data_IF_657684723347
#
_entry.id   IF_657684723347
#
_cell.length_a   1.000
_cell.length_b   1.000
_cell.length_c   1.000
_cell.angle_alpha   90.00
_cell.angle_beta   90.00
_cell.angle_gamma   90.00
#
_symmetry.space_group_name_H-M   'P 1'
#
loop_
_entity.id
_entity.type
_entity.pdbx_description
1 polymer ?
#
# COMPACT_ATOMS: atom_id res chain seq x y z
N UNK A 1 7.09 -6.29 -5.84
CA UNK A 1 7.49 -5.75 -4.54
C UNK A 1 7.33 -7.62 -3.71
N UNK A 2 8.90 -7.11 -3.78
CA UNK A 2 9.75 -8.89 -3.10
C UNK A 2 9.41 -9.57 -2.05
N UNK A 3 9.32 -10.32 -2.24
CA UNK A 3 9.53 -11.03 -0.44
C UNK A 3 10.74 -10.75 0.83
N UNK A 4 11.63 -9.94 0.55
CA UNK A 4 12.22 -8.90 1.41
C UNK A 4 11.72 -7.77 1.97
N UNK A 5 10.83 -6.81 0.45
CA UNK A 5 10.02 -5.60 0.77
C UNK A 5 9.29 -5.71 2.06
N UNK A 6 8.58 -7.20 1.83
CA UNK A 6 7.39 -6.95 2.85
C UNK A 6 7.71 -7.47 3.79
N UNK A 7 9.32 -8.31 4.33
CA UNK A 7 9.58 -8.58 5.28
C UNK A 7 10.23 -7.23 6.18
N UNK A 8 10.44 -6.35 5.89
CA UNK A 8 10.96 -4.82 6.03
C UNK A 8 10.19 -3.88 5.90
N UNK A 9 8.99 -3.89 5.27
CA UNK A 9 7.30 -3.09 5.72
C UNK A 9 6.72 -3.49 6.68
N UNK A 10 6.83 -4.96 6.88
CA UNK A 10 5.77 -5.74 7.91
C UNK A 10 6.86 -5.68 9.30
N UNK A 11 8.51 -5.25 9.97
CA UNK A 11 9.07 -5.47 10.73
C UNK A 11 9.18 -3.81 11.29
N UNK A 12 9.01 -2.82 10.23
CA UNK A 12 8.76 -1.23 10.13
C UNK A 12 7.12 -0.91 10.82
N UNK A 13 6.58 -1.68 10.37
CA UNK A 13 4.80 -1.12 10.71
C UNK A 13 4.81 -2.31 12.13
N UNK A 14 5.62 -2.99 12.14
CA UNK A 14 5.50 -3.91 13.90
C UNK A 14 5.86 -2.91 14.88
N UNK A 15 7.23 -2.08 14.47
CA UNK A 15 8.02 -1.59 15.38
C UNK A 15 7.05 0.02 15.58
N UNK A 16 6.17 0.21 14.84
CA UNK A 16 5.41 1.45 15.21
C UNK A 16 4.17 1.49 15.70
N UNK A 17 3.55 0.05 15.65
CA UNK A 17 2.20 -0.06 16.04
C UNK A 17 2.20 -0.05 17.16
N UNK A 18 0.92 1.61 17.55
CA UNK A 18 0.71 0.95 19.34
C UNK A 18 0.09 0.10 19.67
N UNK A 19 -0.18 0.13 20.89
CA UNK A 19 -1.34 -0.59 21.38
C UNK A 19 -2.68 -0.59 21.04
N UNK A 20 -3.33 -1.81 20.70
CA UNK A 20 -4.44 -1.96 19.98
C UNK A 20 -4.86 -1.75 18.65
N UNK A 21 -3.68 -1.86 17.50
CA UNK A 21 -3.92 -1.52 16.61
C UNK A 21 -4.23 -2.93 15.70
N UNK A 22 -4.90 -3.17 14.62
CA UNK A 22 -5.06 -4.32 14.18
C UNK A 22 -4.26 -4.32 12.55
N UNK A 23 -2.89 -5.54 12.60
CA UNK A 23 -2.00 -5.51 11.44
C UNK A 23 -2.69 -5.50 10.20
N UNK A 24 -2.42 -5.19 8.97
CA UNK A 24 -2.92 -5.89 7.80
C UNK A 24 -1.68 -7.23 7.67
N UNK A 25 -1.91 -8.53 7.47
CA UNK A 25 -1.38 -9.49 7.31
C UNK A 25 -0.40 -9.56 6.01
N UNK A 26 1.02 -9.65 6.03
CA UNK A 26 1.78 -9.46 4.70
C UNK A 26 1.47 -10.19 3.40
N UNK A 27 0.50 -11.06 3.35
CA UNK A 27 0.17 -11.64 2.63
C UNK A 27 -0.96 -11.00 1.54
N UNK A 28 -1.55 -9.59 2.21
CA UNK A 28 -2.59 -8.75 1.75
C UNK A 28 -1.52 -7.29 1.48
N UNK A 29 -0.59 -6.85 1.29
CA UNK A 29 -0.13 -6.08 1.66
C UNK A 29 0.20 -6.05 -0.19
N UNK A 30 -0.33 -5.07 -0.43
CA UNK A 30 -1.03 -4.47 -1.81
C UNK A 30 -1.50 -2.60 -2.42
N UNK A 31 -1.15 -2.06 -3.27
CA UNK A 31 -1.10 -1.10 -3.76
C UNK A 31 -2.97 -0.99 -4.31
N UNK A 32 -3.72 -0.48 -3.64
CA UNK A 32 -4.97 -0.02 -3.68
C UNK A 32 -5.01 1.01 -5.43
N UNK A 33 -4.86 0.29 -6.87
CA UNK A 33 -5.41 1.14 -7.95
C UNK A 33 -6.46 1.86 -7.83
N UNK A 34 -7.41 0.88 -7.86
CA UNK A 34 -9.14 1.32 -7.79
C UNK A 34 -10.23 0.56 -6.67
N UNK A 35 -11.22 1.01 -6.20
CA UNK A 35 -11.46 0.23 -5.16
C UNK A 35 -13.21 0.44 -5.40
N UNK A 36 -13.97 -0.90 -6.06
CA UNK A 36 -14.93 -0.86 -6.54
C UNK A 36 -15.72 -1.13 -6.07
N UNK A 37 -15.71 -1.13 -5.02
CA UNK A 37 -17.08 -1.56 -3.90
C UNK A 37 -17.68 -2.83 -3.57
N UNK A 38 -18.74 -2.47 -3.35
CA UNK A 38 -19.91 -4.24 -4.10
C UNK A 38 -20.66 -3.98 -5.43
N UNK A 39 -20.02 -3.38 -6.15
CA UNK A 39 -20.40 -2.60 -7.50
C UNK A 39 -19.60 -3.24 -8.58
N UNK A 40 -19.31 -4.62 -8.20
CA UNK A 40 -18.76 -5.39 -9.64
C UNK A 40 -19.66 -4.69 -10.88
N UNK A 41 -19.08 -4.12 -11.63
CA UNK A 41 -20.26 -3.86 -13.25
C UNK A 41 -20.31 -4.90 -13.67
N UNK A 42 -21.56 -5.70 -14.29
CA UNK A 42 -21.48 -6.90 -14.75
C UNK A 42 -20.08 -7.17 -15.71
N UNK A 43 -20.08 -5.97 -16.56
CA UNK A 43 -19.35 -5.86 -17.55
C UNK A 43 -17.83 -6.20 -16.93
N UNK A 44 -17.33 -5.96 -16.31
CA UNK A 44 -15.70 -6.81 -15.60
C UNK A 44 -15.96 -8.28 -14.98
N UNK A 45 -17.31 -8.94 -14.36
CA UNK A 45 -17.89 -9.83 -14.52
C UNK A 45 -17.43 -10.99 -15.40
N UNK A 46 -17.05 -10.69 -16.75
CA UNK A 46 -17.17 -11.05 -18.35
C UNK A 46 -15.73 -10.70 -19.07
N UNK A 47 -15.16 -9.35 -18.17
CA UNK A 47 -13.92 -9.04 -18.43
C UNK A 47 -12.64 -10.45 -18.21
N UNK A 48 -12.11 -10.94 -19.60
CA UNK A 48 -11.16 -12.04 -18.94
C UNK A 48 -10.12 -11.15 -18.42
N UNK A 49 -9.77 -11.90 -17.30
CA UNK A 49 -8.84 -11.17 -16.18
C UNK A 49 -7.46 -11.27 -17.41
N UNK A 50 -6.84 -10.71 -17.76
CA UNK A 50 -5.86 -11.08 -18.99
C UNK A 50 -5.20 -12.51 -18.75
N UNK A 51 -5.28 -13.68 -19.68
CA UNK A 51 -5.06 -14.51 -19.96
C UNK A 51 -3.88 -14.50 -20.99
N UNK A 52 -2.50 -15.04 -20.53
CA UNK A 52 -1.58 -14.47 -21.40
C UNK A 52 -1.57 -15.64 -22.59
N UNK A 53 -2.47 -15.31 -23.22
CA UNK A 53 -2.83 -15.61 -24.37
C UNK A 53 -3.26 -14.65 -26.07
N UNK A 54 -2.92 -13.92 -26.26
CA UNK A 54 -3.14 -12.93 -27.33
C UNK A 54 -2.18 -11.50 -27.60
N UNK A 55 -1.44 -11.35 -28.58
CA UNK A 55 -0.23 -10.65 -28.40
C UNK A 55 -0.97 -8.86 -28.93
N UNK A 56 -2.16 -8.74 -27.63
CA UNK A 56 -2.08 -7.21 -27.27
C UNK A 56 -1.24 -6.69 -26.23
N UNK A 57 -0.71 -6.69 -26.25
CA UNK A 57 0.48 -5.82 -25.28
C UNK A 57 -0.15 -5.16 -24.27
N UNK A 58 -0.08 -6.30 -23.26
CA UNK A 58 -0.30 -5.78 -21.82
C UNK A 58 1.62 -5.28 -21.64
N UNK A 59 1.26 -4.05 -22.17
CA UNK A 59 2.59 -3.55 -21.33
C UNK A 59 2.40 -2.82 -19.61
N UNK A 60 3.20 -4.50 -19.36
CA UNK A 60 3.34 -4.47 -17.74
C UNK A 60 4.04 -3.16 -17.84
N UNK A 61 3.20 -2.30 -16.99
CA UNK A 61 3.82 -1.13 -16.84
C UNK A 61 4.84 -1.22 -15.27
N UNK A 62 5.80 -1.56 -15.99
CA UNK A 62 7.42 -1.92 -14.93
C UNK A 62 7.34 -0.22 -14.26
N UNK A 63 6.33 -0.06 -13.17
CA UNK A 63 6.83 0.95 -12.08
C UNK A 63 8.43 0.54 -11.32
N UNK A 64 9.17 1.30 -11.55
CA UNK A 64 10.29 1.64 -10.69
C UNK A 64 9.57 2.08 -9.62
N UNK A 65 8.99 1.46 -8.35
CA UNK A 65 8.32 1.66 -6.85
C UNK A 65 9.52 1.97 -5.63
N UNK A 66 9.82 3.04 -5.07
CA UNK A 66 10.52 3.08 -3.53
C UNK A 66 9.44 3.33 -2.53
N UNK A 67 9.76 2.87 -1.43
CA UNK A 67 8.77 3.42 -0.19
C UNK A 67 10.27 4.56 0.01
N UNK A 68 9.81 5.62 0.57
CA UNK A 68 10.55 6.85 1.01
C UNK A 68 9.95 7.27 2.34
N UNK A 69 8.84 6.90 2.86
CA UNK A 69 8.17 7.54 3.65
C UNK A 69 7.10 6.40 4.21
N UNK A 70 7.03 6.39 5.86
CA UNK A 70 5.63 5.90 6.31
C UNK A 70 4.79 6.88 7.01
N UNK A 71 3.89 6.73 6.84
CA UNK A 71 2.80 7.88 7.56
C UNK A 71 1.30 6.97 8.44
N UNK A 72 0.99 8.24 9.09
CA UNK A 72 -0.22 7.40 10.13
C UNK A 72 -1.07 8.49 9.44
N UNK A 73 -2.53 7.95 9.01
CA UNK A 73 -3.48 8.78 8.56
C UNK A 73 -4.61 8.68 9.18
N UNK A 74 -5.47 9.80 9.67
CA UNK A 74 -6.75 9.63 9.66
C UNK A 74 -7.70 9.99 8.66
N UNK A 75 -8.46 8.73 8.77
CA UNK A 75 -9.44 8.44 7.43
C UNK A 75 -10.88 8.86 7.81
N UNK A 76 -10.99 10.11 7.37
CA UNK A 76 -12.58 10.88 7.91
C UNK A 76 -13.21 10.73 6.37
N UNK A 77 -14.29 10.35 6.99
CA UNK A 77 -16.25 9.87 5.82
C UNK A 77 -16.04 11.57 5.52
N UNK A 78 -16.12 11.11 4.57
CA UNK A 78 -17.37 12.45 3.51
C UNK A 78 -18.22 11.80 2.72
N UNK A 79 -19.43 13.21 2.37
CA UNK A 79 -19.92 12.31 1.70
C UNK A 79 -20.04 11.90 0.03
N UNK A 80 -18.55 11.65 -0.63
CA UNK A 80 -17.75 11.48 -1.40
C UNK A 80 -17.22 10.78 -1.10
N UNK A 81 -16.85 9.71 -0.62
CA UNK A 81 -15.62 8.79 0.38
C UNK A 81 -15.21 9.31 1.43
N UNK A 82 -13.80 9.69 1.48
CA UNK A 82 -12.86 9.42 2.57
C UNK A 82 -11.87 10.61 2.40
N UNK A 83 -11.50 11.81 3.52
CA UNK A 83 -10.66 12.29 3.41
C UNK A 83 -9.54 11.81 4.09
N UNK A 84 -8.46 11.98 4.04
CA UNK A 84 -6.96 11.23 4.56
C UNK A 84 -6.31 12.69 5.07
N UNK A 85 -6.15 12.61 6.43
CA UNK A 85 -5.50 13.81 6.63
C UNK A 85 -4.27 13.19 7.75
N UNK A 86 -3.29 13.37 7.52
CA UNK A 86 -1.84 13.27 7.92
C UNK A 86 -1.52 13.83 9.24
N UNK A 87 -1.35 12.33 9.91
CA UNK A 87 -1.04 12.70 11.50
C UNK A 87 0.22 13.05 11.94
N UNK A 88 1.14 11.84 11.26
CA UNK A 88 2.73 11.52 11.45
C UNK A 88 2.76 10.94 10.09
N UNK A 89 4.94 11.26 10.18
CA UNK A 89 5.45 10.91 9.44
C UNK A 89 6.97 10.13 9.57
N UNK A 90 7.64 9.36 8.83
CA UNK A 90 8.64 9.14 9.23
C UNK A 90 9.55 8.35 7.91
N UNK A 91 10.67 9.35 7.37
CA UNK A 91 11.26 9.04 6.27
C UNK A 91 11.90 8.03 6.42
N UNK A 92 11.95 7.27 5.17
CA UNK A 92 13.03 6.34 5.33
C UNK A 92 14.17 6.48 4.21
N UNK A 93 15.05 5.85 4.34
CA UNK A 93 16.09 5.70 3.52
C UNK A 93 16.06 4.47 2.45
N UNK A 94 17.01 4.93 1.87
CA UNK A 94 17.49 4.26 0.07
C UNK A 94 16.84 2.96 0.21
N UNK A 95 16.76 2.16 1.61
CA UNK A 95 17.03 0.76 1.80
C UNK A 95 15.56 0.48 2.21
N UNK A 96 14.47 1.55 2.96
CA UNK A 96 13.59 1.35 3.64
C UNK A 96 13.52 1.15 5.13
N UNK A 97 14.82 1.62 5.67
CA UNK A 97 15.16 1.57 7.13
C UNK A 97 14.98 3.24 7.72
N UNK A 98 14.23 3.71 8.47
CA UNK A 98 14.46 4.82 9.44
C UNK A 98 16.04 5.04 9.11
N UNK A 99 15.98 6.78 9.19
CA UNK A 99 17.50 7.33 9.18
C UNK A 99 17.71 7.01 10.45
N UNK A 100 19.09 6.71 10.76
CA UNK A 100 19.38 6.52 12.32
C UNK A 100 19.46 8.28 12.50
N UNK A 101 18.96 7.82 14.18
CA UNK A 101 18.92 9.53 14.61
C UNK A 101 17.70 9.50 14.73
N UNK A 102 16.43 9.74 14.45
CA UNK A 102 15.25 10.11 15.10
C UNK A 102 14.70 9.72 16.43
N UNK A 103 15.09 10.41 17.12
CA UNK A 103 15.08 10.78 18.60
C UNK A 103 13.93 11.69 18.47
N UNK A 104 12.64 11.98 18.26
CA UNK A 104 11.82 13.35 18.88
C UNK A 104 11.38 12.99 20.25
N UNK A 105 12.19 14.11 21.04
CA UNK A 105 11.49 14.16 22.68
C UNK A 105 10.35 14.95 22.43
#
# INVERSE_FOLDING_TARGET
MSQRDKATLEALIQSRAGAGWRLIPPANYHLTLCFLGGQLPATLALAPFPTPAAPERSAAMELGLSFNELCVFQSIPTPTGRRYERLDSLALGTDGTPPEGGASG
#
